data_IF_114585124061
#
_entry.id   IF_114585124061
#
_cell.length_a   1.000
_cell.length_b   1.000
_cell.length_c   1.000
_cell.angle_alpha   90.00
_cell.angle_beta   90.00
_cell.angle_gamma   90.00
#
_symmetry.space_group_name_H-M   'P 1'
#
loop_
_entity.id
_entity.type
_entity.pdbx_description
1 polymer ?
#
# COMPACT_ATOMS: atom_id res chain seq x y z
N UNK A 1 -50.56 -30.17 -64.77
CA UNK A 1 -49.87 -28.92 -64.81
C UNK A 1 -49.75 -28.11 -63.25
N UNK A 2 -49.01 -28.58 -62.66
CA UNK A 2 -48.79 -28.56 -61.22
C UNK A 2 -47.67 -27.64 -60.78
N UNK A 3 -47.65 -26.43 -60.73
CA UNK A 3 -46.51 -25.74 -60.34
C UNK A 3 -46.02 -25.60 -58.62
N UNK A 4 -44.50 -26.44 -58.51
CA UNK A 4 -44.23 -26.68 -56.74
C UNK A 4 -43.82 -25.09 -56.84
N UNK A 5 -44.27 -24.47 -55.63
CA UNK A 5 -43.24 -23.14 -55.23
C UNK A 5 -42.44 -23.72 -54.42
N UNK A 6 -41.27 -23.50 -54.31
CA UNK A 6 -40.09 -23.90 -53.42
C UNK A 6 -39.93 -22.84 -52.81
N UNK A 7 -40.29 -22.47 -51.11
CA UNK A 7 -40.14 -21.52 -50.17
C UNK A 7 -37.97 -22.08 -49.92
N UNK A 8 -37.93 -20.99 -50.38
CA UNK A 8 -36.09 -20.79 -49.42
C UNK A 8 -36.52 -20.25 -48.52
N UNK A 9 -36.46 -20.89 -46.74
CA UNK A 9 -35.79 -20.03 -45.64
C UNK A 9 -34.63 -20.09 -45.36
N UNK A 10 -34.45 -18.95 -45.51
CA UNK A 10 -33.39 -18.15 -45.28
C UNK A 10 -32.83 -18.47 -43.80
N UNK A 11 -32.11 -18.79 -42.95
CA UNK A 11 -32.14 -18.96 -41.88
C UNK A 11 -30.52 -18.40 -41.46
N UNK A 12 -30.96 -16.63 -40.34
CA UNK A 12 -30.39 -15.91 -40.25
C UNK A 12 -29.59 -16.35 -39.52
N UNK A 13 -28.09 -16.88 -39.00
CA UNK A 13 -27.50 -17.25 -37.49
C UNK A 13 -27.08 -15.63 -37.25
N UNK A 14 -27.62 -15.72 -36.03
CA UNK A 14 -27.25 -14.38 -34.83
C UNK A 14 -25.76 -14.83 -34.71
N UNK A 15 -24.95 -15.04 -34.90
CA UNK A 15 -23.85 -15.32 -34.01
C UNK A 15 -23.63 -13.98 -33.02
N UNK A 16 -23.96 -14.13 -31.95
CA UNK A 16 -23.84 -13.38 -30.62
C UNK A 16 -21.94 -13.25 -30.48
N UNK A 17 -21.73 -12.07 -30.42
CA UNK A 17 -20.54 -11.73 -30.59
C UNK A 17 -19.77 -12.11 -28.64
N UNK A 18 -19.50 -13.94 -28.63
CA UNK A 18 -18.86 -14.42 -28.03
C UNK A 18 -17.04 -13.82 -26.94
N UNK A 19 -16.84 -13.25 -28.05
CA UNK A 19 -15.39 -12.65 -28.08
C UNK A 19 -15.18 -11.48 -27.12
N UNK A 20 -16.52 -11.00 -26.81
CA UNK A 20 -15.86 -9.41 -25.65
C UNK A 20 -15.87 -10.17 -24.12
N UNK A 21 -16.88 -11.33 -24.25
CA UNK A 21 -16.27 -12.11 -22.42
C UNK A 21 -14.72 -12.62 -22.52
N UNK A 22 -14.56 -12.55 -23.24
CA UNK A 22 -13.07 -13.60 -23.22
C UNK A 22 -11.55 -12.48 -23.28
N UNK A 23 -12.18 -11.29 -23.54
CA UNK A 23 -10.91 -10.34 -23.73
C UNK A 23 -11.57 -9.63 -22.51
N UNK A 24 -12.39 -9.64 -21.65
CA UNK A 24 -12.42 -9.14 -20.35
C UNK A 24 -12.25 -9.24 -19.64
N UNK A 25 -11.91 -11.35 -19.64
CA UNK A 25 -11.59 -11.86 -18.26
C UNK A 25 -9.86 -12.42 -18.49
N UNK A 26 -9.29 -12.22 -19.53
CA UNK A 26 -7.82 -11.93 -20.01
C UNK A 26 -7.30 -10.57 -19.37
N UNK A 27 -7.96 -9.31 -19.37
CA UNK A 27 -7.89 -8.36 -19.25
C UNK A 27 -7.62 -8.02 -17.82
N UNK A 28 -9.02 -8.66 -17.10
CA UNK A 28 -9.04 -8.91 -15.22
C UNK A 28 -7.83 -9.78 -14.42
N UNK A 29 -7.45 -10.85 -15.28
CA UNK A 29 -6.25 -12.05 -14.95
C UNK A 29 -4.98 -11.09 -14.84
N UNK A 30 -5.09 -10.49 -16.25
CA UNK A 30 -3.45 -9.76 -16.13
C UNK A 30 -3.44 -8.46 -15.05
N UNK A 31 -4.60 -8.00 -14.87
CA UNK A 31 -4.71 -7.17 -13.95
C UNK A 31 -4.54 -7.64 -12.43
N UNK A 32 -5.17 -8.45 -12.13
CA UNK A 32 -4.63 -9.63 -10.84
C UNK A 32 -3.03 -9.62 -11.04
N UNK A 33 -2.77 -10.35 -11.71
CA UNK A 33 -1.03 -10.91 -11.76
C UNK A 33 -0.02 -9.47 -11.32
N UNK A 34 -0.32 -8.28 -12.20
CA UNK A 34 0.17 -7.56 -11.78
C UNK A 34 -0.07 -6.97 -10.83
N UNK A 35 -0.89 -6.59 -10.12
CA UNK A 35 -1.01 -6.42 -8.37
C UNK A 35 -0.29 -6.99 -7.61
N UNK A 36 -0.21 -8.49 -7.80
CA UNK A 36 0.30 -9.80 -6.92
C UNK A 36 2.04 -9.63 -7.43
N UNK A 37 2.29 -9.25 -8.61
CA UNK A 37 3.80 -9.11 -8.94
C UNK A 37 4.43 -7.45 -8.03
N UNK A 38 3.40 -6.81 -8.03
CA UNK A 38 3.89 -5.58 -7.57
C UNK A 38 4.09 -5.57 -5.78
N UNK A 39 2.79 -6.52 -5.58
CA UNK A 39 2.73 -6.49 -3.75
C UNK A 39 4.09 -7.19 -3.49
N UNK A 40 4.35 -8.15 -4.28
CA UNK A 40 5.66 -9.11 -4.01
C UNK A 40 7.12 -8.10 -3.97
N UNK A 41 6.77 -7.34 -5.09
CA UNK A 41 7.98 -6.47 -5.06
C UNK A 41 8.57 -5.34 -4.06
N UNK A 42 7.06 -4.92 -3.72
CA UNK A 42 6.80 -3.96 -2.69
C UNK A 42 7.61 -4.68 -1.61
N UNK A 43 7.20 -6.06 -1.06
CA UNK A 43 7.62 -6.82 0.06
C UNK A 43 8.73 -6.87 0.32
N UNK A 44 9.42 -7.52 -1.10
CA UNK A 44 10.85 -7.95 -1.29
C UNK A 44 11.61 -6.24 -1.06
N UNK A 45 11.12 -5.10 -1.32
CA UNK A 45 11.97 -4.14 -1.50
C UNK A 45 11.60 -3.48 0.70
N UNK A 46 10.86 -3.77 0.87
CA UNK A 46 10.49 -3.30 2.54
C UNK A 46 11.19 -4.23 3.29
N UNK A 47 11.75 -5.27 3.05
CA UNK A 47 12.81 -6.80 3.59
C UNK A 47 14.24 -6.31 3.22
N UNK A 48 14.71 -5.09 2.06
CA UNK A 48 16.04 -4.79 1.76
C UNK A 48 16.04 -3.49 2.61
N UNK A 49 14.69 -2.94 2.30
CA UNK A 49 15.49 -1.95 3.34
C UNK A 49 15.39 -1.87 5.17
N UNK A 50 14.68 -3.01 5.78
CA UNK A 50 14.92 -3.19 6.90
C UNK A 50 15.83 -3.94 7.27
N UNK A 51 16.37 -4.78 5.98
CA UNK A 51 17.81 -5.36 6.04
C UNK A 51 18.84 -4.25 6.14
N UNK A 52 18.86 -3.56 5.43
CA UNK A 52 19.66 -2.48 5.16
C UNK A 52 19.77 -1.53 6.88
N UNK A 53 18.70 -1.04 7.44
CA UNK A 53 18.82 -0.66 8.93
C UNK A 53 19.25 -1.06 9.95
N UNK A 54 18.84 -2.75 9.65
CA UNK A 54 19.42 -3.24 10.90
C UNK A 54 20.69 -3.70 10.92
N UNK A 55 21.43 -3.84 9.43
CA UNK A 55 22.95 -3.44 9.16
C UNK A 55 23.91 -1.99 9.45
N UNK A 56 23.35 -0.90 9.06
CA UNK A 56 23.54 0.40 9.31
C UNK A 56 23.16 0.77 10.53
N UNK A 57 22.32 0.27 11.65
CA UNK A 57 22.52 0.39 13.28
C UNK A 57 23.60 -0.45 14.06
N UNK A 58 24.35 -1.47 13.52
CA UNK A 58 25.14 -2.48 14.02
C UNK A 58 24.91 -2.66 15.31
N UNK A 59 24.04 -3.11 15.52
CA UNK A 59 23.10 -3.93 16.55
C UNK A 59 24.38 -4.88 17.50
N UNK A 60 24.00 -4.63 18.72
CA UNK A 60 25.22 -6.16 19.90
C UNK A 60 23.91 -6.78 19.74
N UNK A 61 24.72 -8.27 20.25
CA UNK A 61 23.72 -9.76 19.96
C UNK A 61 22.36 -9.04 20.80
N UNK A 62 22.11 -8.47 22.02
CA UNK A 62 21.24 -8.12 22.87
C UNK A 62 20.32 -7.51 22.22
N UNK A 63 21.04 -6.36 21.06
CA UNK A 63 19.90 -5.52 20.77
C UNK A 63 19.24 -6.04 19.52
N UNK A 64 19.91 -7.56 19.16
CA UNK A 64 19.43 -8.02 17.90
C UNK A 64 18.21 -8.86 18.28
N UNK A 65 17.75 -8.87 19.31
CA UNK A 65 17.05 -9.68 20.00
C UNK A 65 15.53 -8.96 20.50
N UNK A 66 15.84 -7.57 19.62
CA UNK A 66 14.40 -6.38 19.96
C UNK A 66 14.36 -6.25 18.73
N UNK A 67 15.10 -6.13 17.53
CA UNK A 67 14.81 -6.41 16.52
C UNK A 67 13.80 -7.10 15.85
N UNK A 68 13.81 -8.66 15.65
CA UNK A 68 12.45 -9.41 15.65
C UNK A 68 10.79 -8.42 15.93
N UNK A 69 10.47 -8.59 16.99
CA UNK A 69 9.34 -7.70 17.12
C UNK A 69 8.85 -6.60 16.30
N UNK A 70 10.01 -5.59 16.41
CA UNK A 70 9.77 -3.86 15.16
C UNK A 70 10.09 -4.72 13.80
N UNK A 71 10.53 -5.17 14.12
CA UNK A 71 10.90 -5.80 12.23
C UNK A 71 9.19 -6.29 11.48
N UNK A 72 8.64 -7.39 12.44
CA UNK A 72 7.46 -7.94 12.44
C UNK A 72 6.39 -6.86 12.34
N UNK A 73 6.23 -5.77 13.38
CA UNK A 73 5.49 -4.61 13.48
C UNK A 73 5.61 -4.02 12.25
N UNK A 74 6.39 -3.98 11.40
CA UNK A 74 7.00 -3.19 10.24
C UNK A 74 5.70 -3.56 9.04
N UNK A 75 6.56 -4.73 8.68
CA UNK A 75 5.95 -5.58 8.19
C UNK A 75 4.05 -5.96 8.19
N UNK A 76 4.12 -5.99 9.16
CA UNK A 76 2.63 -6.41 9.28
C UNK A 76 1.49 -5.21 9.30
N UNK A 77 2.07 -3.98 9.59
CA UNK A 77 1.96 -2.63 9.30
C UNK A 77 1.17 -2.70 7.84
N UNK A 78 2.55 -2.44 6.95
CA UNK A 78 2.74 -2.77 5.87
C UNK A 78 1.47 -3.65 4.75
N UNK A 79 1.44 -5.04 5.52
CA UNK A 79 0.51 -5.78 4.85
C UNK A 79 -0.95 -5.46 4.73
N UNK A 80 -1.19 -4.89 5.77
CA UNK A 80 -2.57 -4.35 6.30
C UNK A 80 -3.12 -3.19 5.68
N UNK A 81 -1.72 -2.16 5.16
CA UNK A 81 -2.31 -1.00 4.14
C UNK A 81 -2.53 -1.56 3.01
N UNK A 82 -1.81 -2.92 2.64
CA UNK A 82 -1.80 -3.18 1.51
C UNK A 82 -3.33 -4.52 1.03
N UNK A 83 -3.67 -4.83 2.33
CA UNK A 83 -4.95 -5.41 2.23
C UNK A 83 -6.38 -4.40 2.19
N UNK A 84 -5.96 -3.49 3.05
CA UNK A 84 -6.64 -2.09 2.75
C UNK A 84 -6.92 -1.56 1.29
N UNK A 85 -6.30 -1.18 0.52
CA UNK A 85 -5.80 -0.67 -0.61
C UNK A 85 -6.37 -2.05 -1.87
N UNK A 86 -6.14 -3.34 -1.37
CA UNK A 86 -6.67 -4.21 -2.64
C UNK A 86 -8.20 -4.34 -2.13
N UNK A 87 -8.70 -4.12 -1.09
CA UNK A 87 -10.39 -4.06 -1.23
C UNK A 87 -10.73 -2.86 -1.52
N UNK A 88 -10.29 -1.76 -1.57
CA UNK A 88 -10.88 -0.49 -2.11
C UNK A 88 -10.70 -0.93 -3.62
N UNK A 89 -9.86 -1.47 -4.52
CA UNK A 89 -9.43 -1.33 -5.91
C UNK A 89 -10.83 -2.84 -6.22
N UNK A 90 -11.30 -3.51 -5.26
CA UNK A 90 -12.17 -4.80 -5.93
C UNK A 90 -13.50 -3.97 -5.73
N UNK A 91 -13.81 -2.70 -4.64
CA UNK A 91 -15.10 -2.51 -4.54
C UNK A 91 -15.35 -1.64 -5.88
N UNK A 92 -14.23 -0.83 -6.40
CA UNK A 92 -14.39 0.32 -7.39
C UNK A 92 -14.46 -0.51 -8.57
N UNK A 93 -13.51 -1.67 -8.91
CA UNK A 93 -13.93 -2.97 -10.26
C UNK A 93 -15.35 -3.57 -10.05
N UNK A 94 -15.95 -3.70 -8.85
CA UNK A 94 -17.54 -4.06 -9.44
C UNK A 94 -18.22 -2.92 -9.56
N UNK A 95 -18.10 -1.56 -9.83
CA UNK A 95 -18.94 -0.59 -10.03
C UNK A 95 -19.72 -0.35 -8.81
N UNK A 96 -19.54 -0.81 -7.33
CA UNK A 96 -20.26 0.06 -6.32
C UNK A 96 -19.93 1.25 -6.33
N UNK A 97 -20.68 2.22 -5.93
CA UNK A 97 -20.83 3.70 -5.91
C UNK A 97 -21.23 3.99 -4.43
N UNK A 98 -19.88 3.94 -3.62
CA UNK A 98 -20.10 4.58 -2.55
C UNK A 98 -20.98 5.99 -2.12
N UNK A 99 -22.17 5.87 -1.30
CA UNK A 99 -22.55 7.10 -0.90
C UNK A 99 -21.54 8.34 -0.78
N UNK A 100 -21.63 9.85 -0.13
CA UNK A 100 -20.80 10.19 -0.31
C UNK A 100 -20.22 10.33 1.60
N UNK A 101 -21.05 9.46 2.35
CA UNK A 101 -21.07 9.15 3.63
C UNK A 101 -20.38 8.04 3.96
N UNK A 102 -20.30 6.94 3.10
CA UNK A 102 -20.11 5.68 3.31
C UNK A 102 -18.15 5.77 2.88
N UNK A 103 -18.45 6.90 2.06
CA UNK A 103 -16.66 7.18 1.78
C UNK A 103 -16.28 7.90 2.77
N UNK A 104 -16.48 8.98 3.30
CA UNK A 104 -15.99 9.26 5.14
C UNK A 104 -15.89 8.32 6.02
N UNK A 105 -16.97 7.13 6.00
CA UNK A 105 -16.44 5.99 6.95
C UNK A 105 -15.34 5.25 6.53
N UNK A 106 -15.70 5.10 5.62
CA UNK A 106 -14.28 4.23 5.18
C UNK A 106 -12.93 4.59 5.43
N UNK A 107 -12.66 6.05 4.59
CA UNK A 107 -12.01 7.30 5.40
C UNK A 107 -11.64 7.00 6.53
N UNK A 108 -12.25 7.24 7.95
CA UNK A 108 -12.20 7.49 9.41
C UNK A 108 -11.73 6.27 9.73
N UNK A 109 -12.23 4.76 8.89
CA UNK A 109 -11.96 3.13 9.03
C UNK A 109 -10.41 3.06 9.54
N UNK A 110 -9.81 3.66 7.76
CA UNK A 110 -8.63 3.80 7.15
C UNK A 110 -7.75 5.03 8.20
N UNK A 111 -8.53 6.22 8.73
CA UNK A 111 -7.32 6.57 9.57
C UNK A 111 -7.36 5.80 11.29
N UNK A 112 -8.15 5.24 11.43
CA UNK A 112 -8.12 4.32 12.59
C UNK A 112 -6.98 3.69 13.21
N UNK A 113 -7.23 2.47 11.81
CA UNK A 113 -6.50 1.10 11.45
C UNK A 113 -5.17 2.06 11.48
N UNK A 114 -4.68 3.24 10.70
CA UNK A 114 -3.27 3.50 10.34
C UNK A 114 -2.88 4.13 12.00
N UNK A 115 -3.59 4.90 12.89
CA UNK A 115 -3.14 5.08 14.03
C UNK A 115 -2.64 3.81 14.68
N UNK A 116 -3.52 2.69 14.73
CA UNK A 116 -3.13 1.56 15.06
C UNK A 116 -1.96 0.72 15.08
N UNK A 117 -1.52 0.72 13.63
CA UNK A 117 -0.84 0.17 12.94
C UNK A 117 0.36 1.11 13.56
N UNK A 118 0.44 2.64 13.46
CA UNK A 118 1.70 3.51 13.89
C UNK A 118 2.24 3.10 15.33
N UNK A 119 1.23 3.42 16.05
CA UNK A 119 1.45 2.54 17.88
C UNK A 119 1.44 1.05 17.56
N UNK A 120 1.31 0.23 16.94
CA UNK A 120 2.05 -0.95 17.05
C UNK A 120 3.56 -1.10 16.75
N UNK A 121 3.72 -0.66 15.44
CA UNK A 121 5.30 -0.03 15.81
C UNK A 121 5.64 0.77 16.44
N UNK A 122 5.36 1.75 17.20
CA UNK A 122 5.93 2.52 18.37
C UNK A 122 6.28 1.68 19.67
N UNK A 123 5.36 0.90 19.56
CA UNK A 123 5.49 0.00 20.94
C UNK A 123 6.55 -1.12 20.70
N UNK A 124 6.61 -1.84 19.65
CA UNK A 124 8.00 -2.85 18.87
C UNK A 124 8.81 -2.29 19.29
N UNK A 125 8.87 -0.70 18.84
CA UNK A 125 10.27 0.03 18.59
C UNK A 125 10.96 0.07 19.87
N UNK A 126 10.31 0.48 20.65
CA UNK A 126 10.61 1.34 21.95
C UNK A 126 11.27 0.23 23.10
N UNK A 127 11.89 -0.74 23.06
CA UNK A 127 12.59 -1.79 23.71
C UNK A 127 13.46 -1.38 23.19
N UNK A 128 13.71 -1.13 21.83
CA UNK A 128 15.17 -1.42 20.82
C UNK A 128 15.49 -0.29 20.90
N UNK A 129 14.90 1.05 20.80
CA UNK A 129 15.23 2.14 20.97
C UNK A 129 15.47 2.59 22.19
N UNK A 130 15.30 2.28 22.81
CA UNK A 130 15.66 2.60 24.52
C UNK A 130 17.07 1.76 25.22
N UNK A 131 17.61 0.67 24.11
CA UNK A 131 18.36 0.23 24.26
C UNK A 131 19.84 0.73 23.30
N UNK A 132 19.34 1.34 22.52
CA UNK A 132 20.24 1.94 21.45
C UNK A 132 21.27 3.04 22.45
N UNK A 133 22.40 3.21 21.59
CA UNK A 133 22.92 4.39 22.18
C UNK A 133 23.28 5.88 21.38
N UNK A 134 23.67 6.64 21.57
CA UNK A 134 23.77 8.02 21.24
C UNK A 134 23.36 7.91 19.61
N UNK A 135 24.99 7.38 19.13
CA UNK A 135 24.91 7.36 17.82
C UNK A 135 24.25 6.66 17.03
N UNK A 136 23.90 5.49 17.60
CA UNK A 136 22.60 4.59 17.17
C UNK A 136 20.96 4.67 16.98
N UNK A 137 20.64 5.79 18.01
CA UNK A 137 19.59 6.86 17.93
C UNK A 137 19.46 7.29 16.70
N UNK A 138 20.81 8.22 16.49
CA UNK A 138 20.46 9.25 15.68
C UNK A 138 20.79 8.24 14.06
N UNK A 139 21.36 7.58 14.06
CA UNK A 139 21.15 6.72 12.88
C UNK A 139 19.93 5.84 12.98
N UNK A 140 19.27 5.47 13.68
CA UNK A 140 17.74 5.24 13.83
C UNK A 140 16.63 6.06 13.11
N UNK A 141 16.15 7.31 13.52
CA UNK A 141 16.14 8.65 13.03
C UNK A 141 16.13 8.53 12.06
N UNK A 142 17.47 8.71 10.93
CA UNK A 142 17.84 8.88 10.05
C UNK A 142 17.47 7.51 8.79
N UNK A 143 17.97 6.27 9.22
CA UNK A 143 17.03 5.47 8.64
C UNK A 143 16.08 4.96 8.51
N UNK A 144 15.26 5.12 9.81
CA UNK A 144 13.72 5.10 9.76
C UNK A 144 12.64 5.98 8.45
N UNK A 145 13.61 7.09 8.38
CA UNK A 145 12.53 7.64 7.59
C UNK A 145 12.62 7.34 5.76
N UNK A 146 13.57 6.24 5.90
CA UNK A 146 13.59 5.28 4.51
C UNK A 146 12.38 4.19 4.73
N UNK A 147 11.63 3.85 5.63
CA UNK A 147 10.69 3.35 6.04
C UNK A 147 9.30 3.83 5.45
N UNK A 148 9.22 5.22 5.71
CA UNK A 148 8.20 6.21 5.50
C UNK A 148 8.00 6.15 3.90
N UNK A 149 6.82 6.21 3.22
CA UNK A 149 6.49 6.16 2.27
C UNK A 149 6.74 7.84 1.95
N UNK A 150 7.17 7.97 0.39
CA UNK A 150 7.68 9.45 -0.34
C UNK A 150 6.97 10.20 -0.19
N UNK A 151 5.65 10.24 0.09
CA UNK A 151 4.76 11.07 0.10
C UNK A 151 4.51 11.70 1.42
N UNK A 152 4.57 11.12 2.62
CA UNK A 152 4.91 11.27 4.08
C UNK A 152 6.18 11.61 3.83
N UNK A 153 7.03 10.96 3.38
CA UNK A 153 8.53 12.24 3.26
C UNK A 153 8.33 13.49 2.54
N UNK A 154 7.66 13.75 1.59
CA UNK A 154 7.62 15.19 1.15
C UNK A 154 6.54 16.44 2.12
N UNK A 155 5.33 15.47 2.48
CA UNK A 155 4.71 16.38 3.57
C UNK A 155 5.57 16.95 4.83
N UNK A 156 6.60 16.39 5.32
CA UNK A 156 7.16 16.48 6.34
C UNK A 156 8.43 17.45 5.95
N UNK A 157 8.95 17.71 5.16
CA UNK A 157 9.67 18.35 4.48
C UNK A 157 9.23 19.60 4.33
N UNK A 158 8.13 19.50 3.61
CA UNK A 158 7.49 20.98 3.69
C UNK A 158 6.69 21.47 4.93
N UNK A 159 6.46 20.93 5.58
CA UNK A 159 6.23 20.95 7.37
C UNK A 159 7.04 21.76 8.11
N UNK A 160 8.58 21.27 7.75
CA UNK A 160 10.06 22.18 8.21
C UNK A 160 10.11 23.32 7.93
N UNK A 161 10.30 23.61 6.21
CA UNK A 161 10.25 24.37 5.33
C UNK A 161 9.30 25.63 6.11
N UNK A 162 8.29 25.55 7.14
CA UNK A 162 7.12 26.61 6.75
C UNK A 162 7.13 26.60 8.25
N UNK A 163 7.87 26.05 9.37
CA UNK A 163 8.32 26.39 10.49
C UNK A 163 9.86 27.31 10.49
N UNK A 164 10.63 27.20 9.65
CA UNK A 164 11.74 27.82 9.56
C UNK A 164 11.69 29.47 9.03
N UNK A 165 10.47 29.69 8.55
CA UNK A 165 10.62 31.08 7.78
C UNK A 165 10.12 32.03 9.38
N UNK A 166 9.41 31.32 10.21
CA UNK A 166 8.96 32.19 11.35
C UNK A 166 9.51 33.27 11.88
N UNK A 167 10.80 32.34 12.14
CA UNK A 167 11.80 33.00 13.24
C UNK A 167 12.75 34.43 12.74
N UNK A 168 12.24 34.81 11.95
CA UNK A 168 13.18 35.89 11.00
C UNK A 168 12.79 36.98 10.85
N UNK A 169 11.73 37.24 11.27
CA UNK A 169 10.72 38.83 11.12
C UNK A 169 10.58 39.47 12.92
N UNK A 170 11.52 38.94 13.80
CA UNK A 170 11.20 39.87 15.21
C UNK A 170 12.35 40.32 16.07
N UNK A 171 13.51 40.58 15.01
CA UNK A 171 14.27 41.66 15.42
C UNK A 171 14.96 42.86 14.48
N UNK A 172 14.11 44.21 14.94
CA UNK A 172 14.09 45.57 14.58
C UNK A 172 13.54 46.09 15.50
#
# INVERSE_FOLDING_TARGET
MKRILVAALVAGSLSAPTFALAAEGDQQASRAERMQQWAADRATMLDAKLAGMKAGLGLTTDQEKLWGPFESAVKDADKSRMDAMGEMMRMRSQGERMSPIDHLEAMADRLSQGATNVKKIADAAKPLYDSLDESQKHKFGMLGRMLMPERSRFAMEMMHHHMGEHDHDGAE
#
